data_IF_406103511183
#
_entry.id   IF_406103511183
#
_cell.length_a   1.000
_cell.length_b   1.000
_cell.length_c   1.000
_cell.angle_alpha   90.00
_cell.angle_beta   90.00
_cell.angle_gamma   90.00
#
_symmetry.space_group_name_H-M   'P 1'
#
loop_
_entity.id
_entity.type
_entity.pdbx_description
1 polymer ?
#
# COMPACT_ATOMS: atom_id res chain seq x y z
N UNK A 1 -48.86 13.37 5.27
CA UNK A 1 -48.27 12.12 3.88
C UNK A 1 -48.20 12.93 2.57
N UNK A 2 -46.65 12.55 2.19
CA UNK A 2 -46.07 12.15 1.11
C UNK A 2 -44.91 11.87 1.14
N UNK A 3 -44.48 10.75 0.96
CA UNK A 3 -43.09 9.73 0.94
C UNK A 3 -42.52 10.54 -0.83
N UNK A 4 -41.80 10.46 -0.54
CA UNK A 4 -40.22 10.82 -1.71
C UNK A 4 -39.40 10.21 -1.87
N UNK A 5 -39.43 8.72 -1.70
CA UNK A 5 -38.02 8.09 -1.38
C UNK A 5 -36.91 8.56 -2.88
N UNK A 6 -35.63 8.77 -2.78
CA UNK A 6 -34.36 8.35 -2.98
C UNK A 6 -33.73 9.17 -4.15
N UNK A 7 -32.94 10.16 -3.74
CA UNK A 7 -31.40 9.58 -4.36
C UNK A 7 -30.10 9.58 -3.66
N UNK A 8 -29.82 8.58 -2.67
CA UNK A 8 -28.76 8.69 -2.17
C UNK A 8 -27.35 9.03 -3.25
N UNK A 9 -27.42 9.76 -3.77
CA UNK A 9 -26.00 10.08 -4.72
C UNK A 9 -25.02 9.71 -3.21
N UNK A 10 -24.12 8.91 -3.24
CA UNK A 10 -22.88 8.76 -2.44
C UNK A 10 -21.88 9.61 -3.23
N UNK A 11 -21.79 11.19 -2.63
CA UNK A 11 -20.93 11.50 -3.65
C UNK A 11 -19.39 11.20 -3.01
N UNK A 12 -19.05 10.70 -4.43
CA UNK A 12 -17.41 9.79 -4.26
C UNK A 12 -16.68 10.86 -4.33
N UNK A 13 -16.72 11.42 -2.82
CA UNK A 13 -15.61 12.31 -1.92
C UNK A 13 -13.97 11.70 -2.33
N UNK A 14 -13.34 12.89 -2.49
CA UNK A 14 -11.56 12.81 -2.57
C UNK A 14 -11.38 12.24 -1.16
N UNK A 15 -12.38 12.52 0.11
CA UNK A 15 -12.51 11.19 1.23
C UNK A 15 -12.45 10.34 1.03
N UNK A 16 -13.02 9.25 0.42
CA UNK A 16 -12.79 7.69 -0.33
C UNK A 16 -11.62 7.26 -0.69
N UNK A 17 -11.15 8.01 -1.70
CA UNK A 17 -10.01 8.24 -2.46
C UNK A 17 -8.86 8.14 -1.78
N UNK A 18 -8.78 9.03 -0.80
CA UNK A 18 -7.19 9.57 0.38
C UNK A 18 -7.82 7.99 1.11
N UNK A 19 -9.22 7.74 1.77
CA UNK A 19 -8.94 6.84 3.07
C UNK A 19 -8.30 5.45 1.81
N UNK A 20 -8.61 5.37 1.06
CA UNK A 20 -8.40 4.08 -0.15
C UNK A 20 -6.78 4.04 -0.13
N UNK A 21 -6.26 5.35 -0.25
CA UNK A 21 -4.81 5.50 -0.27
C UNK A 21 -3.82 4.92 1.09
N UNK A 22 -4.60 5.80 2.05
CA UNK A 22 -3.84 5.45 3.91
C UNK A 22 -4.12 4.11 4.12
N UNK A 23 -5.23 3.08 3.86
CA UNK A 23 -5.12 2.14 3.51
C UNK A 23 -4.47 1.07 3.18
N UNK A 24 -3.71 1.55 1.70
CA UNK A 24 -2.80 1.02 1.05
C UNK A 24 -1.11 1.43 1.57
N UNK A 25 -1.13 2.88 2.65
CA UNK A 25 0.24 2.95 2.81
C UNK A 25 0.12 2.24 4.70
N UNK A 26 -0.90 2.01 5.27
CA UNK A 26 -0.87 1.36 6.52
C UNK A 26 -0.70 -0.04 6.11
N UNK A 27 -1.16 -1.13 5.05
CA UNK A 27 -0.74 -2.41 4.62
C UNK A 27 0.93 -2.35 4.30
N UNK A 28 1.04 -1.48 3.51
CA UNK A 28 2.51 -1.09 2.71
C UNK A 28 3.71 -1.22 4.25
N UNK A 29 2.93 -0.66 5.23
CA UNK A 29 4.41 -0.05 6.54
C UNK A 29 4.26 -1.45 7.29
N UNK A 30 3.16 -1.94 7.34
CA UNK A 30 2.79 -3.76 8.21
C UNK A 30 3.55 -4.36 7.63
N UNK A 31 3.49 -4.12 6.28
CA UNK A 31 4.25 -5.62 5.50
C UNK A 31 6.03 -5.28 5.42
N UNK A 32 6.54 -3.61 5.81
CA UNK A 32 7.91 -3.39 6.33
C UNK A 32 8.28 -4.12 7.72
N UNK A 33 7.37 -3.95 8.80
CA UNK A 33 7.54 -4.08 9.76
C UNK A 33 7.29 -5.98 9.60
N UNK A 34 6.81 -6.32 9.16
CA UNK A 34 6.86 -7.65 9.27
C UNK A 34 7.88 -8.70 8.69
N UNK A 35 8.81 -8.04 7.23
CA UNK A 35 9.79 -8.72 6.84
C UNK A 35 11.07 -7.98 6.95
N UNK A 36 11.23 -6.94 7.42
CA UNK A 36 12.25 -5.82 7.26
C UNK A 36 12.94 -6.19 8.76
N UNK A 37 12.56 -7.21 9.79
CA UNK A 37 13.07 -7.79 10.81
C UNK A 37 14.31 -8.42 10.86
N UNK A 38 15.43 -7.64 11.37
CA UNK A 38 16.75 -7.75 11.44
C UNK A 38 16.95 -9.40 12.34
N UNK A 39 17.94 -10.26 11.89
CA UNK A 39 18.09 -11.56 12.46
C UNK A 39 16.42 -12.75 12.59
N UNK A 40 15.90 -12.05 12.47
CA UNK A 40 14.68 -12.84 12.04
C UNK A 40 15.15 -13.52 10.89
N UNK A 41 14.73 -15.13 11.08
CA UNK A 41 14.82 -15.81 9.52
C UNK A 41 13.70 -15.83 8.77
N UNK A 42 13.81 -16.04 7.42
CA UNK A 42 13.30 -15.24 6.27
C UNK A 42 11.92 -16.38 6.22
N UNK A 43 11.29 -16.12 5.93
CA UNK A 43 9.57 -17.16 5.71
C UNK A 43 9.24 -16.79 4.08
N UNK A 44 9.67 -17.23 3.31
CA UNK A 44 9.90 -16.61 1.94
C UNK A 44 8.18 -17.78 1.30
N UNK A 45 7.78 -18.39 1.83
CA UNK A 45 6.13 -19.01 1.76
C UNK A 45 5.27 -17.29 2.68
N UNK A 46 5.60 -17.61 3.57
CA UNK A 46 4.26 -16.28 4.35
C UNK A 46 4.56 -14.77 3.23
N UNK A 47 6.44 -14.25 3.27
CA UNK A 47 6.40 -13.01 2.37
C UNK A 47 5.62 -13.24 1.06
N UNK A 48 5.47 -13.74 0.56
CA UNK A 48 4.76 -14.40 -1.25
C UNK A 48 3.31 -14.43 -1.05
N UNK A 49 2.94 -15.23 -0.11
CA UNK A 49 1.55 -14.79 0.59
C UNK A 49 0.62 -13.39 0.69
N UNK A 50 1.90 -12.66 1.69
CA UNK A 50 1.63 -11.19 1.94
C UNK A 50 1.45 -10.37 0.70
N UNK A 51 2.57 -10.69 -0.02
CA UNK A 51 2.83 -10.17 -1.44
C UNK A 51 2.13 -10.05 -2.66
N UNK A 52 1.40 -11.46 -2.82
CA UNK A 52 0.37 -11.45 -3.76
C UNK A 52 -0.93 -10.88 -2.94
N UNK A 53 -1.38 -10.81 -1.41
CA UNK A 53 -2.57 -9.84 -0.85
C UNK A 53 -2.13 -8.79 -1.10
N UNK A 54 -1.47 -7.80 -0.91
CA UNK A 54 -0.44 -6.61 -1.80
C UNK A 54 -0.98 -6.31 -2.83
N UNK A 55 -0.67 -6.80 -4.27
CA UNK A 55 -0.86 -7.37 -5.16
C UNK A 55 -2.88 -7.15 -5.21
N UNK A 56 -3.28 -7.72 -4.63
CA UNK A 56 -4.61 -7.99 -4.97
C UNK A 56 -5.74 -6.38 -4.87
N UNK A 57 -4.82 -5.93 -3.14
CA UNK A 57 -5.27 -4.38 -2.62
C UNK A 57 -4.85 -3.56 -3.30
N UNK A 58 -3.58 -3.52 -3.97
CA UNK A 58 -3.27 -2.47 -5.23
C UNK A 58 -4.64 -2.80 -6.42
N UNK A 59 -4.45 -3.73 -7.13
CA UNK A 59 -5.22 -3.91 -8.19
C UNK A 59 -6.90 -3.64 -7.85
N UNK A 60 -7.74 -3.71 -6.69
CA UNK A 60 -9.14 -3.18 -6.38
C UNK A 60 -8.65 -1.91 -6.11
N UNK A 61 -7.82 -1.43 -5.64
CA UNK A 61 -7.54 0.05 -5.74
C UNK A 61 -7.53 0.43 -6.98
N UNK A 62 -7.11 0.63 -7.85
CA UNK A 62 -7.18 0.19 -9.52
C UNK A 62 -8.27 0.65 -9.69
N UNK A 63 -8.86 -0.75 -9.88
CA UNK A 63 -10.44 -1.40 -10.66
C UNK A 63 -11.17 -0.14 -9.87
N UNK A 64 -11.20 0.32 -8.81
CA UNK A 64 -12.28 0.69 -8.10
C UNK A 64 -12.45 2.41 -7.80
N UNK A 65 -11.14 2.79 -8.34
CA UNK A 65 -10.76 4.04 -8.47
C UNK A 65 -11.95 4.49 -9.90
N UNK A 66 -12.37 5.78 -9.15
CA UNK A 66 -13.37 6.60 -9.97
C UNK A 66 -13.17 7.92 -10.39
N UNK A 67 -11.46 8.44 -9.61
CA UNK A 67 -10.80 9.68 -9.88
C UNK A 67 -10.25 9.33 -11.41
N UNK A 68 -9.95 9.45 -12.07
CA UNK A 68 -9.33 8.88 -13.27
C UNK A 68 -7.89 9.53 -12.79
N UNK A 69 -7.74 10.68 -12.61
CA UNK A 69 -6.00 11.45 -12.37
C UNK A 69 -5.71 11.07 -11.32
N UNK A 70 -6.12 10.03 -10.23
CA UNK A 70 -6.25 9.41 -8.94
C UNK A 70 -5.33 7.66 -9.25
N UNK A 71 -5.71 7.21 -10.60
CA UNK A 71 -5.12 5.79 -10.92
C UNK A 71 -4.03 5.84 -11.73
N UNK A 72 -3.32 6.97 -12.20
CA UNK A 72 -1.61 6.76 -12.59
C UNK A 72 -1.09 6.76 -10.65
N UNK A 73 -1.51 7.13 -9.89
CA UNK A 73 -0.50 7.65 -8.62
C UNK A 73 -1.07 6.37 -7.94
N UNK A 74 -2.26 5.44 -7.77
CA UNK A 74 -1.89 3.93 -7.44
C UNK A 74 -1.28 3.40 -8.34
N UNK A 75 -1.32 3.22 -9.38
CA UNK A 75 -0.53 2.19 -10.43
C UNK A 75 1.33 2.85 -9.85
N UNK A 76 1.93 3.92 -9.60
CA UNK A 76 2.89 4.32 -9.17
C UNK A 76 3.09 3.45 -7.66
N UNK A 77 2.36 3.84 -6.79
CA UNK A 77 1.96 3.14 -5.50
C UNK A 77 2.38 1.49 -5.77
N UNK A 78 1.68 1.12 -6.67
CA UNK A 78 2.13 -0.53 -6.70
C UNK A 78 3.27 -0.57 -7.02
N UNK A 79 3.62 0.20 -8.08
CA UNK A 79 4.65 -0.29 -8.78
C UNK A 79 5.94 0.03 -7.72
N UNK A 80 6.09 0.90 -6.86
CA UNK A 80 6.74 1.34 -5.55
C UNK A 80 6.53 -0.15 -4.44
N UNK A 81 5.22 -0.83 -4.01
CA UNK A 81 5.10 -1.68 -3.59
C UNK A 81 6.34 -3.04 -4.12
N UNK A 82 6.45 -3.31 -5.45
CA UNK A 82 6.79 -4.24 -6.19
C UNK A 82 8.08 -4.06 -5.91
N UNK A 83 8.63 -3.19 -6.25
CA UNK A 83 10.02 -2.85 -5.64
C UNK A 83 10.77 -2.65 -4.41
N UNK A 84 10.08 -2.64 -3.55
CA UNK A 84 9.96 -2.24 -2.23
C UNK A 84 10.14 -4.41 -1.79
N UNK A 85 9.12 -5.16 -2.01
CA UNK A 85 8.90 -6.44 -2.15
C UNK A 85 10.41 -7.05 -2.66
N UNK A 86 10.88 -6.95 -4.19
CA UNK A 86 12.04 -6.88 -4.64
C UNK A 86 12.75 -7.39 -3.79
N UNK A 87 13.47 -6.13 -3.48
CA UNK A 87 14.41 -5.50 -2.64
C UNK A 87 14.77 -5.83 -1.49
N UNK A 88 13.20 -6.00 -0.50
CA UNK A 88 13.16 -6.96 0.63
C UNK A 88 13.38 -8.19 0.44
N UNK A 89 12.83 -9.03 -0.45
CA UNK A 89 13.09 -10.95 -0.29
C UNK A 89 14.69 -10.55 -0.54
N UNK A 90 15.39 -9.52 -1.31
CA UNK A 90 16.87 -10.09 -1.54
C UNK A 90 17.41 -9.49 -0.72
N UNK A 91 17.19 -8.68 0.08
CA UNK A 91 18.02 -8.43 1.56
C UNK A 91 17.95 -9.69 2.72
N UNK A 92 16.44 -10.02 2.74
CA UNK A 92 15.98 -11.26 3.93
C UNK A 92 16.43 -12.32 3.47
N UNK A 93 16.74 -12.87 2.06
CA UNK A 93 17.36 -14.43 1.70
C UNK A 93 18.56 -14.15 1.84
N UNK A 94 19.64 -12.69 1.92
CA UNK A 94 20.92 -13.36 2.45
C UNK A 94 21.00 -12.75 3.66
N UNK A 95 19.65 -12.83 4.87
CA UNK A 95 20.23 -12.51 6.59
C UNK A 95 21.12 -10.40 6.37
N UNK A 96 20.94 -9.97 4.93
CA UNK A 96 21.45 -8.59 5.07
C UNK A 96 20.04 -7.39 5.24
N UNK A 97 19.14 -7.65 6.07
CA UNK A 97 18.17 -6.90 6.66
C UNK A 97 18.59 -6.15 7.76
N UNK A 98 18.66 -4.71 7.86
CA UNK A 98 19.05 -3.94 9.13
C UNK A 98 18.26 -3.24 9.81
N UNK A 99 18.49 -2.58 10.80
CA UNK A 99 17.19 -1.79 11.04
C UNK A 99 17.62 -0.49 10.66
N UNK A 100 18.14 -0.26 10.11
CA UNK A 100 18.64 1.13 9.37
C UNK A 100 18.03 0.95 7.93
N UNK A 101 17.82 -0.05 7.26
CA UNK A 101 17.13 -0.54 6.30
C UNK A 101 15.27 0.08 6.57
N UNK A 102 14.86 -0.95 7.24
CA UNK A 102 13.76 -0.81 7.53
C UNK A 102 13.35 0.29 8.32
N UNK A 103 13.91 1.17 9.00
CA UNK A 103 13.25 2.18 9.16
C UNK A 103 13.73 3.90 7.90
N UNK A 104 14.67 3.43 7.07
CA UNK A 104 14.49 4.41 5.44
C UNK A 104 12.96 3.88 4.82
N UNK A 105 13.64 2.52 4.60
CA UNK A 105 11.96 2.23 3.73
C UNK A 105 10.88 2.70 4.84
N UNK A 106 10.09 2.93 5.82
CA UNK A 106 9.37 2.84 6.39
C UNK A 106 9.31 4.63 6.22
N UNK A 107 10.57 5.26 6.35
CA UNK A 107 10.25 6.94 5.69
C UNK A 107 10.07 7.24 4.38
N UNK A 108 10.40 6.57 3.49
CA UNK A 108 10.38 6.21 2.17
C UNK A 108 9.00 6.28 1.92
N UNK A 109 8.52 5.39 2.02
CA UNK A 109 6.79 4.78 2.16
C UNK A 109 6.06 6.03 2.42
N UNK A 110 6.06 6.65 3.85
CA UNK A 110 5.83 7.72 4.25
C UNK A 110 5.53 8.82 3.64
N UNK A 111 6.87 9.20 2.98
CA UNK A 111 6.56 10.51 1.93
C UNK A 111 6.29 10.13 0.88
N UNK A 112 6.31 8.96 0.43
CA UNK A 112 5.31 8.65 -1.22
C UNK A 112 4.10 9.15 -1.19
N UNK A 113 3.15 8.06 0.32
CA UNK A 113 1.80 8.24 0.58
C UNK A 113 1.62 9.88 0.70
N UNK A 114 2.78 10.22 1.46
CA UNK A 114 1.77 12.18 2.15
C UNK A 114 1.92 12.38 0.94
N UNK A 115 3.09 12.91 -0.24
CA UNK A 115 3.01 13.04 -2.08
C UNK A 115 1.40 12.54 -2.84
N UNK A 116 1.13 11.31 -2.44
CA UNK A 116 0.45 10.29 -3.17
C UNK A 116 -1.24 11.49 -2.92
N UNK A 117 -1.10 12.02 -1.28
CA UNK A 117 -2.56 12.23 -0.38
C UNK A 117 -2.29 14.02 -0.47
N UNK A 118 -1.40 14.84 -1.26
CA UNK A 118 -0.69 16.28 -1.43
C UNK A 118 -0.72 16.76 -0.08
N UNK A 119 -0.02 16.25 0.74
CA UNK A 119 0.87 16.56 2.17
C UNK A 119 1.75 17.43 1.77
#
# INVERSE_FOLDING_TARGET
MTRGSSCGTATFTKTGSDATIESLRSFHLAFIDEFAVPRKRFNGAAFDARVNEGDTKFQQAIANEKFTARRPVLIDLKAQFDADAAHLRSKASHGKVTSALASEMKKDINKIYDHALGR
#
